data_IF_105810728533
#
_entry.id   IF_105810728533
#
_cell.length_a   1.000
_cell.length_b   1.000
_cell.length_c   1.000
_cell.angle_alpha   90.00
_cell.angle_beta   90.00
_cell.angle_gamma   90.00
#
_symmetry.space_group_name_H-M   'P 1'
#
loop_
_entity.id
_entity.type
_entity.pdbx_description
1 polymer ?
#
# COMPACT_ATOMS: atom_id res chain seq x y z
N UNK A 1 24.39 -4.08 -6.26
CA UNK A 1 23.78 -4.50 -7.66
C UNK A 1 24.80 -3.57 -8.25
N UNK A 2 25.57 -3.64 -9.07
CA UNK A 2 27.08 -2.87 -9.66
C UNK A 2 26.29 -2.80 -11.53
N UNK A 3 27.01 -1.95 -11.86
CA UNK A 3 26.86 -1.54 -13.58
C UNK A 3 26.85 -0.26 -13.70
N UNK A 4 27.27 0.58 -14.85
CA UNK A 4 27.15 1.93 -14.94
C UNK A 4 25.73 2.56 -15.69
N UNK A 5 25.74 2.16 -16.70
CA UNK A 5 24.26 2.08 -17.38
C UNK A 5 22.94 1.51 -17.07
N UNK A 6 23.49 0.05 -16.95
CA UNK A 6 22.29 -0.88 -17.06
C UNK A 6 22.99 -2.11 -16.24
N UNK A 7 22.47 -2.83 -15.48
CA UNK A 7 22.94 -3.78 -14.45
C UNK A 7 23.80 -5.03 -14.77
N UNK A 8 25.00 -5.52 -14.34
CA UNK A 8 25.96 -5.73 -14.90
C UNK A 8 25.96 -6.88 -13.92
N UNK A 9 25.80 -6.85 -12.90
CA UNK A 9 25.16 -7.68 -11.72
C UNK A 9 25.49 -7.68 -10.41
N UNK A 10 25.23 -8.47 -9.57
CA UNK A 10 24.82 -8.58 -7.67
C UNK A 10 26.83 -9.14 -7.64
N UNK A 11 26.88 -8.51 -6.31
CA UNK A 11 27.69 -8.94 -5.43
C UNK A 11 27.05 -9.79 -4.17
N UNK A 12 27.18 -11.02 -4.20
CA UNK A 12 26.03 -11.67 -2.96
C UNK A 12 27.24 -11.89 -1.78
N UNK A 13 26.83 -12.53 -0.70
CA UNK A 13 27.68 -12.94 0.60
C UNK A 13 26.67 -14.08 0.47
N UNK A 14 27.51 -15.26 0.83
CA UNK A 14 26.95 -16.59 1.58
C UNK A 14 26.65 -16.12 2.94
N UNK A 15 26.15 -16.48 3.45
CA UNK A 15 25.44 -15.51 5.48
C UNK A 15 25.93 -16.98 5.98
N UNK A 16 26.79 -18.44 5.75
CA UNK A 16 27.15 -19.35 6.44
C UNK A 16 28.43 -19.43 6.41
N UNK A 17 29.25 -19.29 5.26
CA UNK A 17 30.40 -19.44 5.06
C UNK A 17 31.22 -18.06 4.77
N UNK A 18 30.79 -16.67 4.70
CA UNK A 18 30.65 -15.15 4.56
C UNK A 18 31.70 -15.01 3.08
N UNK A 19 31.84 -16.20 2.27
CA UNK A 19 32.47 -15.98 1.07
C UNK A 19 31.26 -15.15 0.22
N UNK A 20 32.13 -13.93 -0.60
CA UNK A 20 31.80 -13.02 -1.44
C UNK A 20 31.93 -13.38 -3.10
N UNK A 21 30.68 -13.72 -3.59
CA UNK A 21 30.96 -13.53 -5.34
C UNK A 21 30.07 -12.96 -5.83
N UNK A 22 30.66 -12.26 -7.18
CA UNK A 22 29.76 -11.45 -8.17
C UNK A 22 29.88 -12.20 -9.20
N UNK A 23 27.94 -12.28 -9.17
CA UNK A 23 27.32 -12.95 -10.00
C UNK A 23 26.77 -11.90 -11.73
N UNK A 24 27.44 -12.35 -12.10
CA UNK A 24 26.62 -11.56 -13.71
C UNK A 24 25.17 -11.77 -14.01
N UNK A 25 24.62 -10.70 -14.28
CA UNK A 25 22.99 -10.88 -14.90
C UNK A 25 22.78 -9.07 -15.23
N UNK A 26 21.52 -9.43 -16.00
CA UNK A 26 21.72 -8.22 -16.54
C UNK A 26 20.59 -7.49 -16.07
N UNK A 27 19.32 -7.98 -15.22
CA UNK A 27 18.38 -7.61 -14.45
C UNK A 27 18.13 -7.82 -12.93
N UNK A 28 17.89 -6.99 -12.07
CA UNK A 28 17.10 -7.46 -10.54
C UNK A 28 15.91 -6.64 -10.07
N UNK A 29 15.13 -8.15 -9.98
CA UNK A 29 13.84 -7.67 -9.50
C UNK A 29 13.58 -7.57 -8.06
N UNK A 30 13.78 -6.82 -7.01
CA UNK A 30 13.64 -6.42 -5.86
C UNK A 30 11.99 -6.84 -5.60
N UNK A 31 11.74 -8.45 -4.30
CA UNK A 31 10.85 -8.64 -4.13
C UNK A 31 10.64 -9.13 -2.76
N UNK A 32 10.91 -8.24 -1.60
CA UNK A 32 10.93 -7.69 -0.58
C UNK A 32 9.68 -7.73 0.70
N UNK A 33 8.33 -7.88 -0.45
CA UNK A 33 7.05 -7.07 0.17
C UNK A 33 7.10 -5.84 0.24
N UNK A 34 6.07 -5.14 0.71
CA UNK A 34 5.92 -3.55 0.65
C UNK A 34 5.57 -3.03 2.09
N UNK A 35 6.24 -2.03 2.49
CA UNK A 35 5.72 -1.58 3.43
C UNK A 35 4.91 -0.18 3.23
N UNK A 36 3.90 0.04 3.90
CA UNK A 36 2.46 1.17 4.13
C UNK A 36 3.25 2.13 4.72
N UNK A 37 3.33 3.63 4.26
CA UNK A 37 4.13 4.76 4.97
C UNK A 37 2.86 5.17 6.08
N UNK A 38 2.48 4.36 6.45
CA UNK A 38 1.40 4.94 7.37
C UNK A 38 1.40 5.27 9.23
N UNK A 39 2.83 5.50 9.46
CA UNK A 39 3.96 5.87 10.31
C UNK A 39 2.76 7.02 11.12
N UNK A 40 2.34 8.25 10.43
CA UNK A 40 1.56 9.43 10.54
C UNK A 40 0.17 9.21 11.20
N UNK A 41 -0.46 8.10 10.94
CA UNK A 41 -1.76 7.97 11.38
C UNK A 41 -1.56 7.36 12.66
N UNK A 42 -0.91 6.60 13.56
CA UNK A 42 -0.52 5.99 14.95
C UNK A 42 -1.61 5.34 14.97
N UNK A 43 -2.81 5.46 15.91
CA UNK A 43 -3.59 4.19 16.31
C UNK A 43 -5.23 4.71 16.03
N UNK A 44 -4.97 5.59 14.97
CA UNK A 44 -6.72 6.32 14.47
C UNK A 44 -7.48 5.06 14.11
N UNK A 45 -6.93 4.39 12.86
CA UNK A 45 -7.95 3.25 12.59
C UNK A 45 -7.25 1.95 12.65
N UNK A 46 -8.16 0.74 12.74
CA UNK A 46 -7.45 -0.16 12.63
C UNK A 46 -6.76 -1.07 11.63
N UNK A 47 -5.65 -1.59 11.88
CA UNK A 47 -4.62 -1.94 10.68
C UNK A 47 -4.94 -3.82 11.12
N UNK A 48 -4.69 -4.12 9.89
CA UNK A 48 -3.88 -5.89 9.44
C UNK A 48 -2.73 -5.92 10.61
N UNK A 49 -2.27 -7.02 10.35
CA UNK A 49 -1.01 -7.24 10.93
C UNK A 49 0.26 -7.28 9.98
N UNK A 50 0.14 -7.09 8.95
CA UNK A 50 1.30 -6.27 7.97
C UNK A 50 0.87 -5.00 7.44
N UNK A 51 0.13 -4.25 8.50
CA UNK A 51 0.40 -2.37 8.37
C UNK A 51 -1.01 -2.23 7.32
N UNK A 52 -1.63 -2.38 7.59
CA UNK A 52 -2.35 -2.00 6.03
C UNK A 52 -4.04 -1.72 6.98
N UNK A 53 -4.39 -0.60 5.89
CA UNK A 53 -6.17 -0.20 6.61
C UNK A 53 -7.02 -1.06 6.21
N UNK A 54 -7.98 -1.35 7.35
CA UNK A 54 -8.65 -2.54 7.21
C UNK A 54 -10.26 -1.28 6.73
N UNK A 55 -10.86 -1.82 5.83
CA UNK A 55 -11.72 -0.73 5.60
C UNK A 55 -13.06 -1.96 5.02
N UNK A 56 -14.09 -1.33 5.37
CA UNK A 56 -15.46 -2.02 4.11
C UNK A 56 -15.73 -1.78 2.59
N UNK A 57 -16.68 -2.52 2.16
CA UNK A 57 -17.28 -2.67 0.98
C UNK A 57 -17.35 -1.10 0.59
N UNK A 58 -17.46 0.00 1.50
CA UNK A 58 -17.77 1.39 0.72
C UNK A 58 -16.38 2.08 1.47
N UNK A 59 -15.20 1.61 1.57
CA UNK A 59 -13.92 2.50 1.37
C UNK A 59 -13.67 3.13 3.24
N UNK A 60 -15.11 2.75 4.02
CA UNK A 60 -15.15 3.08 5.32
C UNK A 60 -14.30 2.49 6.53
N UNK A 61 -12.80 3.23 7.17
CA UNK A 61 -12.37 2.77 8.46
C UNK A 61 -13.08 3.03 9.20
N UNK A 62 -12.25 1.92 10.36
CA UNK A 62 -12.81 1.47 11.64
C UNK A 62 -13.17 3.27 12.45
N UNK A 63 -12.87 4.51 12.05
CA UNK A 63 -13.41 5.76 12.53
C UNK A 63 -14.00 6.14 11.65
N UNK A 64 -15.31 6.70 12.26
CA UNK A 64 -16.50 7.66 12.07
C UNK A 64 -15.95 8.71 11.00
N UNK A 65 -15.63 9.23 9.61
CA UNK A 65 -15.58 10.25 8.97
C UNK A 65 -14.52 10.21 8.35
N UNK A 66 -13.54 9.01 8.52
CA UNK A 66 -12.12 8.83 8.20
C UNK A 66 -12.56 7.38 6.97
N UNK A 67 -11.73 7.56 5.16
CA UNK A 67 -11.77 7.16 4.47
C UNK A 67 -10.49 6.72 4.16
N UNK A 68 -10.70 5.04 3.58
CA UNK A 68 -8.89 5.19 3.04
C UNK A 68 -9.17 4.26 1.94
N UNK A 69 -8.39 4.44 0.44
CA UNK A 69 -8.24 3.92 -0.94
C UNK A 69 -7.71 3.79 -1.48
N UNK A 70 -6.99 2.52 -2.20
CA UNK A 70 -5.75 2.36 -2.96
C UNK A 70 -4.95 1.34 -1.94
N UNK A 71 -3.37 1.40 -2.43
CA UNK A 71 -2.69 0.30 -1.73
C UNK A 71 -2.33 0.77 -0.38
N UNK A 72 -2.73 1.53 0.20
CA UNK A 72 -2.72 1.48 1.73
C UNK A 72 -3.79 0.34 2.58
N UNK A 73 -4.74 0.54 2.13
CA UNK A 73 -5.47 -0.60 2.29
C UNK A 73 -5.62 -2.17 1.75
N UNK A 74 -5.76 -2.98 3.12
CA UNK A 74 -5.89 -4.29 2.98
C UNK A 74 -6.45 -4.92 1.66
N UNK A 75 -5.56 -4.84 0.74
CA UNK A 75 -5.85 -6.03 -0.37
C UNK A 75 -5.28 -6.87 -1.26
N UNK A 76 -5.00 -7.98 -1.94
CA UNK A 76 -4.13 -8.53 -2.71
C UNK A 76 -3.81 -8.09 -3.89
N UNK A 77 -4.88 -7.18 -4.61
CA UNK A 77 -4.60 -7.16 -6.41
C UNK A 77 -3.97 -5.56 -5.83
N UNK A 78 -2.56 -5.28 -6.45
CA UNK A 78 -1.99 -3.64 -6.39
C UNK A 78 -2.32 -3.64 -7.73
N UNK A 79 -3.17 -2.65 -8.47
CA UNK A 79 -3.08 -2.19 -9.83
C UNK A 79 -3.66 -0.67 -9.67
N UNK A 80 -3.15 0.18 -10.56
CA UNK A 80 -3.49 1.59 -10.77
C UNK A 80 -5.77 1.51 -11.00
N UNK A 81 -5.92 0.86 -11.76
CA UNK A 81 -7.15 0.44 -11.95
C UNK A 81 -8.42 0.49 -10.43
N UNK A 82 -7.41 -0.45 -9.54
CA UNK A 82 -8.25 -0.97 -8.29
C UNK A 82 -8.30 0.54 -7.85
N UNK A 83 -6.86 0.94 -7.40
CA UNK A 83 -6.77 2.20 -6.82
C UNK A 83 -7.66 3.32 -7.05
N UNK A 84 -7.81 3.41 -8.70
CA UNK A 84 -9.13 4.31 -8.80
C UNK A 84 -10.39 3.88 -8.87
N UNK A 85 -10.87 2.81 -8.66
CA UNK A 85 -11.71 1.94 -8.04
C UNK A 85 -12.53 2.43 -6.76
N UNK A 86 -11.25 2.11 -5.74
CA UNK A 86 -11.38 2.45 -4.25
C UNK A 86 -11.72 3.97 -4.35
N UNK A 87 -10.81 4.70 -4.87
CA UNK A 87 -10.72 6.22 -4.77
C UNK A 87 -12.46 6.67 -5.01
N UNK A 88 -12.63 6.29 -6.30
CA UNK A 88 -14.02 6.49 -6.66
C UNK A 88 -15.31 6.19 -4.86
N UNK A 89 -15.08 5.54 -4.76
CA UNK A 89 -16.09 4.63 -4.03
C UNK A 89 -16.02 5.48 -2.20
N UNK A 90 -14.81 5.76 -2.04
CA UNK A 90 -14.12 6.38 -0.96
C UNK A 90 -14.36 8.05 -0.72
N UNK A 91 -14.56 8.36 -2.01
CA UNK A 91 -14.75 9.88 -2.43
C UNK A 91 -16.45 10.02 -2.20
N UNK A 92 -17.03 8.77 -3.18
CA UNK A 92 -18.21 8.95 -2.83
C UNK A 92 -19.24 8.76 -1.53
N UNK A 93 -18.71 7.76 -0.64
CA UNK A 93 -18.57 7.59 0.43
C UNK A 93 -18.52 8.96 1.37
N UNK A 94 -17.44 9.47 1.24
CA UNK A 94 -17.38 10.73 2.13
C UNK A 94 -18.06 11.62 1.97
N UNK A 95 -18.88 12.14 0.82
CA UNK A 95 -19.63 13.29 0.38
C UNK A 95 -20.41 13.04 1.42
N UNK A 96 -21.21 11.52 0.85
CA UNK A 96 -22.21 10.89 1.78
C UNK A 96 -22.52 11.46 2.94
N UNK A 97 -21.01 11.51 3.76
CA UNK A 97 -20.72 11.34 5.18
C UNK A 97 -20.60 12.84 5.50
N UNK A 98 -20.41 13.81 4.87
CA UNK A 98 -20.39 15.28 4.78
C UNK A 98 -22.17 15.94 5.03
N UNK A 99 -22.51 15.18 3.69
CA UNK A 99 -24.24 15.84 3.45
C UNK A 99 -25.10 14.88 4.52
N UNK A 100 -24.96 13.68 5.14
CA UNK A 100 -25.84 13.57 6.29
C UNK A 100 -25.34 14.51 7.26
N UNK A 101 -24.50 14.93 7.80
CA UNK A 101 -23.68 15.66 8.84
C UNK A 101 -24.35 17.34 8.65
N UNK A 102 -24.69 17.76 7.00
CA UNK A 102 -25.24 19.29 7.04
C UNK A 102 -26.79 19.03 7.18
N UNK A 103 -27.36 17.81 7.01
CA UNK A 103 -28.59 17.49 6.93
C UNK A 103 -28.83 17.59 5.26
N UNK A 104 -28.34 17.57 4.43
CA UNK A 104 -28.52 17.73 2.97
C UNK A 104 -28.92 16.20 1.99
N UNK A 105 -28.31 15.46 2.96
CA UNK A 105 -28.76 14.09 2.09
C UNK A 105 -29.81 13.63 1.74
N UNK A 106 -29.40 13.26 0.39
CA UNK A 106 -30.92 12.72 -0.60
C UNK A 106 -30.94 11.14 -0.39
N UNK A 107 -32.29 10.65 0.42
CA UNK A 107 -32.53 9.76 0.23
C UNK A 107 -33.09 8.93 -0.59
#
# INVERSE_FOLDING_TARGET
IFGQTMVDGVKVRNLKTGEKKDLKLSGVFVFIGWTSSLSFLGNMVKRSNDGYIIVDKEMRTSREGVFACGDCCKKDLRQIVTACGDGATAAFSAQRYVERIKGEEYI
#
